data_IF_607466311096
#
_entry.id   IF_607466311096
#
_cell.length_a   1.000
_cell.length_b   1.000
_cell.length_c   1.000
_cell.angle_alpha   90.00
_cell.angle_beta   90.00
_cell.angle_gamma   90.00
#
_symmetry.space_group_name_H-M   'P 1'
#
loop_
_entity.id
_entity.type
_entity.pdbx_description
1 polymer ?
#
# COMPACT_ATOMS: atom_id res chain seq x y z
N UNK A 1 -14.42 -0.32 10.37
CA UNK A 1 -14.75 0.67 8.77
C UNK A 1 -13.37 -0.11 7.36
N UNK A 2 -14.29 -1.05 7.03
CA UNK A 2 -13.49 -1.97 5.94
C UNK A 2 -14.41 -2.82 5.68
N UNK A 3 -15.87 -2.69 4.52
CA UNK A 3 -16.47 -3.42 3.83
C UNK A 3 -16.37 -2.56 2.15
N UNK A 4 -15.72 -3.50 1.61
CA UNK A 4 -16.13 -3.68 0.10
C UNK A 4 -15.32 -4.97 -0.50
N UNK A 5 -15.78 -5.07 -1.46
CA UNK A 5 -15.34 -6.55 -2.27
C UNK A 5 -14.30 -6.16 -2.61
N UNK A 6 -12.76 -5.89 -1.72
CA UNK A 6 -11.84 -5.97 -2.53
C UNK A 6 -10.69 -5.00 -1.66
N UNK A 7 -11.13 -4.67 -0.69
CA UNK A 7 -10.25 -3.88 0.26
C UNK A 7 -10.31 -5.02 1.03
N UNK A 8 -8.77 -5.82 1.31
CA UNK A 8 -8.14 -6.26 2.50
C UNK A 8 -6.69 -5.73 2.81
N UNK A 9 -6.72 -5.87 4.27
CA UNK A 9 -4.87 -5.91 5.29
C UNK A 9 -4.43 -6.65 5.24
N UNK A 10 -3.21 -6.77 4.36
CA UNK A 10 -2.10 -8.31 4.81
C UNK A 10 -1.09 -7.60 5.60
N UNK A 11 -1.01 -8.44 7.26
CA UNK A 11 0.31 -7.95 7.84
C UNK A 11 1.29 -8.70 6.86
N UNK A 12 2.52 -7.38 7.01
CA UNK A 12 3.97 -7.66 6.51
C UNK A 12 4.82 -7.54 7.35
N UNK A 13 5.53 -8.66 7.01
CA UNK A 13 7.04 -8.14 7.39
C UNK A 13 8.44 -8.65 6.49
N UNK A 14 9.64 -8.40 7.05
CA UNK A 14 10.96 -8.68 5.91
C UNK A 14 10.77 -9.91 5.91
N UNK A 15 10.98 -10.68 7.08
CA UNK A 15 10.71 -12.38 7.14
C UNK A 15 9.61 -13.09 6.45
N UNK A 16 8.37 -12.24 6.30
CA UNK A 16 6.85 -13.05 6.41
C UNK A 16 6.58 -13.47 7.86
N UNK A 17 7.56 -13.19 8.87
CA UNK A 17 7.51 -13.23 10.54
C UNK A 17 6.45 -12.41 11.48
N UNK A 18 6.17 -13.08 12.96
CA UNK A 18 5.77 -11.76 13.38
C UNK A 18 6.69 -11.52 14.00
N UNK A 19 6.73 -10.05 14.43
CA UNK A 19 5.88 -9.38 14.13
C UNK A 19 5.81 -8.43 12.94
N UNK A 20 4.23 -8.52 12.81
CA UNK A 20 4.09 -7.37 10.99
C UNK A 20 4.05 -6.33 11.80
N UNK A 21 5.43 -5.34 10.52
CA UNK A 21 5.94 -4.54 10.52
C UNK A 21 5.38 -3.37 9.62
N UNK A 22 4.67 -3.72 8.81
CA UNK A 22 4.02 -3.18 7.52
C UNK A 22 2.31 -3.59 7.29
N UNK A 23 1.96 -2.71 6.73
CA UNK A 23 0.29 -3.41 6.57
C UNK A 23 0.07 -3.01 4.57
N UNK A 24 0.18 -4.30 4.27
CA UNK A 24 -0.27 -4.05 2.75
C UNK A 24 -1.52 -4.06 2.99
N UNK A 25 -2.03 -2.76 1.67
CA UNK A 25 -3.64 -2.22 1.13
C UNK A 25 -3.63 -2.60 0.12
N UNK A 26 -5.36 -3.02 -0.80
CA UNK A 26 -5.43 -2.86 -1.67
C UNK A 26 -6.69 -2.02 -1.96
N UNK A 27 -6.78 -1.03 -2.90
CA UNK A 27 -8.58 -0.63 -2.75
C UNK A 27 -8.71 0.00 -4.76
N UNK A 28 -9.84 0.26 -4.85
CA UNK A 28 -9.73 0.79 -6.16
C UNK A 28 -9.81 1.99 -6.47
N UNK A 29 -8.58 2.99 -6.68
CA UNK A 29 -8.89 4.20 -6.74
C UNK A 29 -9.26 4.70 -8.15
N UNK A 30 -9.68 6.23 -7.40
CA UNK A 30 -10.19 6.70 -8.67
C UNK A 30 -8.73 7.71 -9.47
N UNK A 31 -9.04 8.11 -10.91
CA UNK A 31 -7.62 8.74 -11.39
C UNK A 31 -7.28 10.08 -10.83
N UNK A 32 -8.20 10.39 -9.82
CA UNK A 32 -8.22 11.68 -9.17
C UNK A 32 -7.42 11.44 -8.19
N UNK A 33 -7.40 10.26 -7.75
CA UNK A 33 -6.79 10.23 -6.03
C UNK A 33 -5.45 10.05 -6.71
N UNK A 34 -5.00 9.22 -7.74
CA UNK A 34 -3.75 8.64 -8.67
C UNK A 34 -3.19 9.76 -8.44
N UNK A 35 -3.67 10.78 -9.49
CA UNK A 35 -3.25 12.10 -9.78
C UNK A 35 -2.79 13.13 -8.78
N UNK A 36 -3.32 13.33 -7.45
CA UNK A 36 -3.08 13.70 -6.43
C UNK A 36 -2.40 12.95 -5.67
N UNK A 37 -1.64 11.51 -5.78
CA UNK A 37 -0.86 11.22 -4.89
C UNK A 37 0.56 11.32 -5.78
N UNK A 38 0.79 11.26 -6.63
CA UNK A 38 1.53 11.16 -8.01
C UNK A 38 1.86 13.38 -7.76
N UNK A 39 1.05 13.77 -7.63
CA UNK A 39 1.22 14.75 -7.75
C UNK A 39 2.36 15.79 -6.39
N UNK A 40 1.60 14.92 -5.24
CA UNK A 40 2.69 14.87 -3.88
C UNK A 40 4.22 14.20 -3.81
N UNK A 41 3.64 13.56 -4.72
CA UNK A 41 5.78 12.80 -5.06
C UNK A 41 6.23 13.57 -5.58
N UNK A 42 5.72 14.58 -6.62
CA UNK A 42 6.36 15.44 -7.12
C UNK A 42 6.70 16.87 -6.21
N UNK A 43 6.22 16.62 -4.80
CA UNK A 43 6.32 17.81 -4.12
C UNK A 43 5.46 18.77 -4.27
N UNK A 44 3.95 18.86 -4.89
CA UNK A 44 2.72 19.52 -4.70
C UNK A 44 1.40 19.06 -3.52
N UNK A 45 1.51 19.76 -2.89
CA UNK A 45 0.87 19.56 -1.84
C UNK A 45 -0.77 19.81 -1.95
N UNK A 46 -1.85 18.76 -1.79
CA UNK A 46 -2.94 18.84 -1.67
C UNK A 46 -3.98 19.81 -0.89
N UNK A 47 -4.96 20.11 -1.12
CA UNK A 47 -5.10 20.87 -0.84
C UNK A 47 -6.38 20.62 0.87
N UNK A 48 -5.91 21.01 1.72
CA UNK A 48 -5.96 20.21 3.40
C UNK A 48 -5.75 19.60 3.88
N UNK A 49 -4.31 19.08 3.33
CA UNK A 49 -3.25 18.46 3.60
C UNK A 49 -2.12 19.29 4.38
N UNK A 50 -1.34 19.02 5.45
CA UNK A 50 -0.27 19.56 6.11
C UNK A 50 0.96 19.36 4.94
N UNK A 51 1.82 19.91 4.83
CA UNK A 51 2.81 19.91 4.01
C UNK A 51 3.82 18.83 5.18
N UNK A 52 3.85 18.98 5.78
CA UNK A 52 4.98 18.16 7.03
C UNK A 52 4.42 17.04 7.27
N UNK A 53 2.96 16.78 7.16
CA UNK A 53 2.32 15.57 7.27
C UNK A 53 2.37 14.78 5.99
N UNK A 54 2.64 15.24 4.90
CA UNK A 54 2.82 14.31 3.34
C UNK A 54 4.88 14.47 3.59
N UNK A 55 5.42 15.33 3.77
CA UNK A 55 6.64 14.76 3.88
C UNK A 55 7.25 13.95 5.08
N UNK A 56 6.26 13.19 6.01
CA UNK A 56 5.97 12.61 6.81
C UNK A 56 5.88 11.25 6.27
N UNK A 57 4.66 11.06 5.79
CA UNK A 57 4.03 10.19 5.35
C UNK A 57 4.44 9.42 3.65
N UNK A 58 5.18 10.23 3.19
CA UNK A 58 5.38 9.66 1.28
C UNK A 58 6.44 8.72 1.40
N UNK A 59 7.63 9.24 2.37
CA UNK A 59 8.75 7.88 1.77
C UNK A 59 8.72 6.94 2.37
N UNK A 60 7.38 6.37 3.73
CA UNK A 60 6.81 5.24 4.03
C UNK A 60 5.87 4.34 3.10
N UNK A 61 5.44 5.25 2.23
CA UNK A 61 4.02 4.67 1.57
C UNK A 61 4.79 4.08 0.24
N UNK A 62 4.93 2.76 0.07
CA UNK A 62 4.73 1.75 -1.10
C UNK A 62 3.64 1.58 -1.69
N UNK A 63 3.53 2.55 -2.91
CA UNK A 63 2.55 2.20 -4.06
C UNK A 63 2.44 1.49 -5.46
N UNK A 64 1.74 0.69 -5.97
CA UNK A 64 1.71 0.66 -7.56
C UNK A 64 0.10 0.65 -7.51
N UNK A 65 0.21 1.40 -9.26
CA UNK A 65 -0.62 1.94 -9.40
C UNK A 65 -0.66 1.13 -10.97
N UNK A 66 -1.94 0.33 -11.42
CA UNK A 66 -2.26 -0.27 -12.44
C UNK A 66 -3.79 -0.22 -13.00
N UNK A 67 -3.86 -0.97 -14.43
CA UNK A 67 -5.43 -0.86 -15.02
C UNK A 67 -6.45 -1.87 -13.90
N UNK A 68 -7.35 -1.45 -13.70
CA UNK A 68 -8.62 -2.59 -12.92
C UNK A 68 -8.67 -3.28 -13.63
N UNK A 69 -8.25 -3.59 -14.22
CA UNK A 69 -8.09 -5.27 -15.04
C UNK A 69 -6.69 -6.02 -14.91
N UNK A 70 -5.76 -5.65 -14.09
CA UNK A 70 -4.61 -6.10 -13.63
C UNK A 70 -4.82 -7.15 -12.79
N UNK A 71 -4.25 -8.05 -12.87
CA UNK A 71 -4.13 -9.04 -11.34
C UNK A 71 -3.57 -8.23 -10.27
N UNK A 72 -4.57 -7.69 -9.48
CA UNK A 72 -3.95 -7.53 -8.11
C UNK A 72 -3.07 -8.13 -7.59
N UNK A 73 -2.90 -9.45 -7.48
CA UNK A 73 -2.26 -10.52 -6.63
C UNK A 73 -0.68 -10.24 -7.01
N UNK A 74 -0.39 -10.56 -8.29
CA UNK A 74 0.64 -10.37 -9.12
C UNK A 74 1.38 -9.08 -8.70
N UNK A 75 0.46 -8.22 -9.17
CA UNK A 75 0.62 -6.40 -9.00
C UNK A 75 1.27 -6.03 -7.32
N UNK A 76 0.27 -6.85 -5.94
CA UNK A 76 0.91 -6.88 -4.74
C UNK A 76 2.26 -7.69 -4.50
N UNK A 77 2.44 -9.12 -5.14
CA UNK A 77 3.84 -9.59 -5.04
C UNK A 77 4.98 -9.06 -5.54
N UNK A 78 4.57 -8.21 -6.38
CA UNK A 78 5.60 -7.53 -7.11
C UNK A 78 5.77 -6.46 -6.36
N UNK A 79 4.87 -5.47 -5.90
CA UNK A 79 5.35 -4.68 -5.10
C UNK A 79 6.27 -5.07 -3.51
N UNK A 80 5.61 -6.06 -3.01
CA UNK A 80 6.12 -6.80 -1.77
C UNK A 80 7.70 -7.14 -2.53
N UNK A 81 8.09 -7.89 -3.16
CA UNK A 81 9.22 -8.05 -3.78
C UNK A 81 10.20 -7.08 -3.96
N UNK A 82 9.81 -6.15 -4.29
CA UNK A 82 10.46 -4.67 -4.55
C UNK A 82 10.91 -3.53 -3.33
N UNK A 83 9.82 -4.39 -2.45
CA UNK A 83 10.56 -3.31 -0.79
C UNK A 83 10.79 -4.85 0.39
N UNK A 84 11.21 -5.46 -0.59
CA UNK A 84 12.24 -7.02 0.81
C UNK A 84 10.97 -6.78 1.67
N UNK A 85 9.55 -6.99 1.56
CA UNK A 85 8.64 -7.57 2.40
C UNK A 85 7.74 -8.84 2.18
N UNK A 86 7.32 -9.53 3.13
CA UNK A 86 6.86 -11.03 2.71
C UNK A 86 5.65 -11.05 3.60
N UNK A 87 4.12 -11.39 3.40
CA UNK A 87 2.98 -11.56 4.11
C UNK A 87 3.34 -12.63 5.44
N UNK A 88 2.95 -11.94 6.46
CA UNK A 88 3.25 -12.99 7.42
C UNK A 88 2.13 -14.17 7.57
N UNK A 89 2.54 -14.87 7.50
CA UNK A 89 2.19 -16.55 7.69
C UNK A 89 2.01 -16.39 9.44
N UNK A 90 0.81 -16.46 9.69
CA UNK A 90 0.22 -17.32 11.12
C UNK A 90 0.37 -18.48 11.10
N UNK A 91 1.58 -18.70 12.34
CA UNK A 91 1.69 -20.10 12.93
C UNK A 91 0.65 -20.37 12.58
N UNK A 92 -0.19 -21.29 11.98
CA UNK A 92 -0.88 -22.45 12.27
C UNK A 92 -0.74 -23.61 12.94
N UNK A 93 -0.31 -23.49 14.07
CA UNK A 93 -0.48 -24.45 15.19
C UNK A 93 -0.91 -25.52 14.63
N UNK A 94 -0.54 -27.15 14.42
CA UNK A 94 -1.14 -28.31 13.93
C UNK A 94 -2.34 -28.76 14.94
#
# INVERSE_FOLDING_TARGET
MGWGAGTYSVPLSASGEEPATHWGLSTSATQVFVDQVTAAGEGVVPEGVEPADLAAGLPVLGMSVGPASANAKEQFDALCSELGVARVTAVTDP
#
